data_IF_632384456461
#
_entry.id   IF_632384456461
#
_cell.length_a   1.000
_cell.length_b   1.000
_cell.length_c   1.000
_cell.angle_alpha   90.00
_cell.angle_beta   90.00
_cell.angle_gamma   90.00
#
_symmetry.space_group_name_H-M   'P 1'
#
loop_
_entity.id
_entity.type
_entity.pdbx_description
1 polymer ?
#
# COMPACT_ATOMS: atom_id res chain seq x y z
N UNK A 1 5.73 -23.16 -6.54
CA UNK A 1 5.84 -21.37 -6.52
C UNK A 1 4.66 -20.82 -6.59
N UNK A 2 4.83 -19.49 -5.53
CA UNK A 2 3.27 -18.80 -5.47
C UNK A 2 3.50 -17.35 -5.63
N UNK A 3 3.09 -16.53 -6.52
CA UNK A 3 3.32 -15.23 -6.83
C UNK A 3 2.97 -14.20 -5.81
N UNK A 4 3.60 -13.51 -5.29
CA UNK A 4 3.04 -12.48 -4.15
C UNK A 4 3.25 -10.95 -4.62
N UNK A 5 2.26 -10.61 -4.69
CA UNK A 5 1.77 -9.08 -5.37
C UNK A 5 2.13 -8.00 -3.46
N UNK A 6 3.16 -7.61 -3.53
CA UNK A 6 3.38 -6.37 -2.31
C UNK A 6 3.22 -5.17 -2.68
N UNK A 7 2.08 -4.85 -2.23
CA UNK A 7 1.99 -2.89 -2.56
C UNK A 7 1.91 -2.25 -1.16
N UNK A 8 2.70 -1.50 -1.24
CA UNK A 8 2.94 -0.06 -0.27
C UNK A 8 2.06 1.21 -0.42
N UNK A 9 1.25 1.05 0.93
CA UNK A 9 0.36 1.76 0.87
C UNK A 9 0.51 3.49 2.23
N UNK A 10 0.27 4.35 1.43
CA UNK A 10 0.03 5.64 3.42
C UNK A 10 -1.33 5.56 3.76
N UNK A 11 -1.38 5.51 5.09
CA UNK A 11 -2.83 5.75 5.75
C UNK A 11 -2.89 7.49 5.09
N UNK A 12 -4.84 7.24 4.06
CA UNK A 12 -5.12 8.87 3.17
C UNK A 12 -5.16 9.98 4.13
N UNK A 13 -4.23 10.50 4.86
CA UNK A 13 -4.59 11.50 6.06
C UNK A 13 -4.03 12.66 5.07
N UNK A 14 -5.28 14.19 5.29
CA UNK A 14 -4.50 15.78 4.61
C UNK A 14 -3.26 15.75 5.71
N UNK A 15 -2.45 16.39 4.71
CA UNK A 15 -1.26 16.65 5.00
C UNK A 15 -0.08 15.73 5.30
N UNK A 16 -0.77 14.46 5.23
CA UNK A 16 0.48 13.13 5.27
C UNK A 16 0.62 12.36 3.86
N UNK A 17 0.10 13.00 3.19
CA UNK A 17 0.36 12.19 2.00
C UNK A 17 0.47 13.66 0.59
N UNK A 18 2.01 13.16 -0.21
CA UNK A 18 1.96 13.67 -1.48
C UNK A 18 2.48 15.53 -1.25
N UNK A 19 3.13 15.09 -0.15
CA UNK A 19 3.53 16.93 0.67
C UNK A 19 3.84 17.34 -0.70
N UNK A 20 5.26 17.57 -1.45
CA UNK A 20 5.53 17.76 -2.66
C UNK A 20 4.34 18.37 -3.92
N UNK A 21 3.36 17.42 -4.12
CA UNK A 21 2.61 17.72 -4.79
C UNK A 21 1.18 18.53 -4.18
N UNK A 22 1.11 19.14 -2.47
CA UNK A 22 -0.09 19.96 -1.96
C UNK A 22 1.06 21.01 -1.70
N UNK A 23 2.49 21.26 -1.85
CA UNK A 23 2.84 22.76 -2.05
C UNK A 23 3.00 23.35 -2.92
N UNK A 24 2.11 22.69 -4.19
CA UNK A 24 1.96 23.64 -5.87
C UNK A 24 0.59 23.26 -5.67
N UNK A 25 -0.51 22.58 -5.61
CA UNK A 25 -2.10 22.18 -5.35
C UNK A 25 -2.98 22.29 -4.15
N UNK A 26 -2.88 22.38 -2.88
CA UNK A 26 -3.03 22.41 -1.38
C UNK A 26 -3.48 21.21 -1.39
N UNK A 27 -3.26 20.72 0.18
CA UNK A 27 -3.61 19.47 0.82
C UNK A 27 -4.95 18.53 0.08
N UNK A 28 -5.93 19.36 0.49
CA UNK A 28 -7.00 18.99 -0.01
C UNK A 28 -7.31 18.10 -1.87
N UNK A 29 -6.40 18.88 -2.77
CA UNK A 29 -6.22 17.95 -3.82
C UNK A 29 -5.44 17.47 -4.10
N UNK A 30 -4.21 17.62 -3.61
CA UNK A 30 -3.02 16.02 -3.19
C UNK A 30 -3.61 15.12 -2.93
N UNK A 31 -4.92 15.23 -1.61
CA UNK A 31 -5.48 14.49 -1.00
C UNK A 31 -6.63 13.25 -1.92
N UNK A 32 -7.36 14.17 -3.03
CA UNK A 32 -8.11 13.75 -3.84
C UNK A 32 -7.32 12.82 -5.29
N UNK A 33 -6.42 13.42 -5.21
CA UNK A 33 -5.19 12.87 -6.48
C UNK A 33 -4.46 11.30 -5.70
N UNK A 34 -4.03 11.76 -4.59
CA UNK A 34 -3.67 9.99 -3.88
C UNK A 34 -4.85 9.30 -3.67
N UNK A 35 -5.97 9.97 -3.54
CA UNK A 35 -6.91 8.94 -3.81
C UNK A 35 -7.68 8.07 -4.74
N UNK A 36 -7.40 8.88 -5.55
CA UNK A 36 -7.01 8.31 -7.03
C UNK A 36 -6.55 7.27 -7.93
N UNK A 37 -5.12 7.83 -6.89
CA UNK A 37 -3.68 6.15 -7.56
C UNK A 37 -4.21 5.01 -6.74
N UNK A 38 -5.04 5.35 -5.33
CA UNK A 38 -5.00 4.36 -4.77
C UNK A 38 -6.44 3.51 -5.57
N UNK A 39 -7.16 4.10 -6.09
CA UNK A 39 -8.37 2.97 -6.79
C UNK A 39 -7.46 2.52 -8.06
N UNK A 40 -6.99 3.29 -9.00
CA UNK A 40 -6.33 2.97 -10.22
C UNK A 40 -5.32 2.06 -9.85
N UNK A 41 -4.59 1.45 -8.31
CA UNK A 41 -3.83 0.59 -7.97
C UNK A 41 -4.47 -0.48 -7.44
N UNK A 42 -5.58 -0.07 -6.57
CA UNK A 42 -6.33 -1.49 -6.11
C UNK A 42 -7.39 -2.01 -7.27
N UNK A 43 -7.78 -1.31 -8.49
CA UNK A 43 -8.72 -1.90 -9.60
C UNK A 43 -6.95 -3.03 -10.37
N UNK A 44 -5.86 -2.47 -10.63
CA UNK A 44 -4.65 -3.15 -11.16
C UNK A 44 -4.86 -4.56 -10.70
N UNK A 45 -4.36 -4.32 -8.98
CA UNK A 45 -3.87 -5.43 -7.99
C UNK A 45 -5.00 -6.58 -8.23
N UNK A 46 -6.47 -5.54 -7.69
CA UNK A 46 -7.50 -7.10 -8.46
C UNK A 46 -7.69 -7.78 -9.42
N UNK A 47 -7.22 -7.61 -10.58
CA UNK A 47 -6.84 -8.06 -11.98
C UNK A 47 -5.36 -8.88 -11.78
N UNK A 48 -4.65 -8.82 -11.29
CA UNK A 48 -3.67 -9.35 -10.70
C UNK A 48 -4.02 -10.91 -10.45
N UNK A 49 -3.68 -12.37 -10.86
CA UNK A 49 -3.70 -13.46 -10.54
C UNK A 49 -2.83 -13.55 -9.25
N UNK A 50 -1.94 -12.96 -8.64
CA UNK A 50 -1.02 -13.12 -7.67
C UNK A 50 -1.85 -12.91 -6.47
N UNK A 51 -1.39 -13.80 -5.26
CA UNK A 51 -1.39 -13.01 -3.48
C UNK A 51 -1.04 -11.69 -3.20
N UNK A 52 -2.10 -10.92 -3.06
CA UNK A 52 -1.69 -9.70 -3.02
C UNK A 52 -1.70 -9.30 -1.46
N UNK A 53 -0.85 -9.15 -1.09
CA UNK A 53 -0.23 -8.33 0.17
C UNK A 53 -0.25 -6.99 0.39
N UNK A 54 -0.94 -6.27 1.08
CA UNK A 54 -1.22 -4.75 1.28
C UNK A 54 -0.72 -4.00 2.48
N UNK A 55 0.17 -3.47 2.41
CA UNK A 55 1.55 -2.79 3.65
C UNK A 55 1.31 -1.31 3.90
N UNK A 56 0.30 -1.21 4.90
CA UNK A 56 -0.09 -0.20 5.82
C UNK A 56 1.61 1.18 5.98
N UNK A 57 1.48 1.95 6.60
CA UNK A 57 2.61 3.01 6.55
C UNK A 57 2.24 3.03 7.85
N UNK A 58 1.22 3.17 8.88
CA UNK A 58 0.68 3.63 10.24
C UNK A 58 0.26 2.31 10.76
N UNK A 59 -0.80 1.96 10.20
CA UNK A 59 -2.28 0.99 10.92
C UNK A 59 -3.30 0.83 10.15
N UNK A 60 -3.87 -0.70 10.20
CA UNK A 60 -4.19 -0.82 9.23
C UNK A 60 -5.77 -0.11 9.16
N UNK A 61 -6.39 0.38 8.12
CA UNK A 61 -7.76 1.17 8.38
C UNK A 61 -8.67 0.60 8.00
N UNK A 62 -9.62 0.54 9.28
CA UNK A 62 -10.93 -0.47 9.60
C UNK A 62 -12.32 0.15 8.10
N UNK A 63 -12.63 -0.72 7.48
CA UNK A 63 -13.38 -0.21 6.45
C UNK A 63 -13.75 0.82 5.42
N UNK A 64 -12.09 0.26 5.28
CA UNK A 64 -11.42 0.97 4.08
C UNK A 64 -12.01 -0.14 2.61
N UNK A 65 -11.27 1.13 1.22
CA UNK A 65 -12.00 0.33 -0.24
C UNK A 65 -10.84 -1.16 -0.32
N UNK A 66 -10.18 -1.52 -0.04
CA UNK A 66 -9.27 -2.76 0.14
C UNK A 66 -10.17 -4.30 0.59
N UNK A 67 -10.88 -5.29 -0.11
CA UNK A 67 -11.47 -6.05 0.33
C UNK A 67 -10.72 -7.08 1.13
N UNK A 68 -11.11 -7.12 2.19
CA UNK A 68 -10.31 -8.21 3.31
C UNK A 68 -10.23 -9.59 2.37
N UNK A 69 -11.39 -10.53 1.35
CA UNK A 69 -11.00 -11.38 0.83
C UNK A 69 -10.18 -11.34 -0.09
N UNK A 70 -9.76 -10.61 -0.87
CA UNK A 70 -8.59 -10.18 -1.33
C UNK A 70 -7.15 -9.73 -1.39
N UNK A 71 -7.23 -9.35 -0.17
CA UNK A 71 -5.56 -8.48 0.27
C UNK A 71 -5.54 -9.20 1.55
N UNK A 72 -4.22 -10.01 1.78
CA UNK A 72 -3.72 -9.86 2.88
C UNK A 72 -3.20 -8.47 3.38
N UNK A 73 -3.83 -8.02 4.57
CA UNK A 73 -3.57 -6.69 5.29
C UNK A 73 -2.00 -6.91 6.48
N UNK A 74 -1.38 -5.83 6.20
CA UNK A 74 -0.13 -6.15 7.30
C UNK A 74 -0.07 -4.12 7.21
N UNK A 75 1.05 -4.12 8.41
CA UNK A 75 1.45 -2.88 8.64
C UNK A 75 3.51 -2.88 8.48
N UNK A 76 3.97 -1.90 7.96
CA UNK A 76 5.18 -1.71 7.55
C UNK A 76 6.18 -1.57 8.67
N UNK A 77 6.98 -2.77 8.80
CA UNK A 77 8.33 -2.50 10.09
C UNK A 77 9.72 -2.10 9.45
N UNK A 78 10.00 -0.78 9.78
CA UNK A 78 11.52 -0.53 9.44
C UNK A 78 11.24 0.60 9.49
N UNK A 79 12.82 1.50 9.44
CA UNK A 79 12.80 2.77 10.03
C UNK A 79 12.78 4.07 8.54
N UNK A 80 13.66 3.21 7.36
CA UNK A 80 13.14 3.20 5.96
C UNK A 80 12.44 2.95 4.86
N UNK A 81 12.47 3.44 3.51
CA UNK A 81 11.65 2.42 2.92
C UNK A 81 12.65 0.90 2.49
N UNK A 82 14.10 0.87 2.46
CA UNK A 82 14.72 -0.12 2.26
C UNK A 82 14.65 -1.06 3.05
N UNK A 83 14.95 -0.51 4.81
CA UNK A 83 14.10 -1.45 5.83
C UNK A 83 12.68 -2.90 5.73
N UNK A 84 12.15 -1.17 5.49
CA UNK A 84 10.35 -2.16 4.64
C UNK A 84 10.35 -2.99 3.75
N UNK A 85 11.01 -2.54 3.12
CA UNK A 85 11.42 -3.72 1.84
C UNK A 85 11.79 -4.64 2.18
N UNK A 86 12.60 -4.45 2.89
CA UNK A 86 13.87 -5.75 3.07
C UNK A 86 13.05 -7.12 3.77
N UNK A 87 12.15 -6.35 5.11
CA UNK A 87 10.97 -7.24 5.71
C UNK A 87 9.83 -7.90 4.87
N UNK A 88 9.82 -6.90 4.11
CA UNK A 88 8.61 -7.34 3.36
C UNK A 88 8.56 -8.69 2.20
N UNK A 89 10.05 -8.54 1.95
CA UNK A 89 10.42 -9.72 0.76
C UNK A 89 10.62 -10.23 1.82
N UNK A 90 11.56 -10.77 2.75
CA UNK A 90 11.65 -11.61 3.21
C UNK A 90 10.55 -12.51 4.15
N UNK A 91 9.42 -11.95 4.19
CA UNK A 91 8.40 -12.38 4.80
C UNK A 91 7.88 -13.03 3.32
N UNK A 92 7.37 -12.39 2.83
CA UNK A 92 7.41 -13.20 1.22
C UNK A 92 7.83 -14.77 1.12
N UNK A 93 9.18 -14.40 0.94
CA UNK A 93 10.42 -15.98 0.63
C UNK A 93 9.83 -16.92 1.86
N UNK A 94 9.70 -16.83 2.69
CA UNK A 94 9.34 -16.92 4.04
C UNK A 94 8.13 -17.78 3.62
N UNK A 95 7.05 -17.23 3.00
CA UNK A 95 5.55 -17.89 2.66
C UNK A 95 5.97 -18.32 1.09
N UNK A 96 7.35 -18.59 0.59
CA UNK A 96 7.06 -19.56 -0.38
C UNK A 96 7.38 -18.46 -1.95
N UNK A 97 7.04 -17.44 -1.73
CA UNK A 97 7.39 -16.33 -2.85
C UNK A 97 8.72 -16.61 -3.73
N UNK A 98 8.60 -16.88 -5.03
CA UNK A 98 9.63 -17.23 -5.83
C UNK A 98 10.05 -16.35 -7.20
#
# INVERSE_FOLDING_TARGET
MQNILLIFIKNPRPGHVKTRLARTMGDAAALRIYRLLLEKTRSAALRCGAEKWLWYSEHIEDGDEWPAGEFLKKVQTGRDLGERMEAAFSEAFAAGAS
#
